data_IF_181033982663
#
_entry.id   IF_181033982663
#
_cell.length_a   1.000
_cell.length_b   1.000
_cell.length_c   1.000
_cell.angle_alpha   90.00
_cell.angle_beta   90.00
_cell.angle_gamma   90.00
#
_symmetry.space_group_name_H-M   'P 1'
#
loop_
_entity.id
_entity.type
_entity.pdbx_description
1 polymer ?
#
# COMPACT_ATOMS: atom_id res chain seq x y z
N UNK A 1 -17.81 4.06 -18.38
CA UNK A 1 -16.39 4.49 -17.45
C UNK A 1 -15.66 3.12 -17.77
N UNK A 2 -14.30 3.23 -18.45
CA UNK A 2 -13.42 2.04 -17.77
C UNK A 2 -12.78 2.13 -16.75
N UNK A 3 -12.49 0.65 -16.23
CA UNK A 3 -11.43 0.92 -14.79
C UNK A 3 -10.25 0.15 -15.67
N UNK A 4 -9.03 0.77 -14.66
CA UNK A 4 -7.96 0.03 -15.30
C UNK A 4 -7.80 -1.15 -14.34
N UNK A 5 -7.78 -2.71 -15.07
CA UNK A 5 -6.86 -3.49 -13.47
C UNK A 5 -6.12 -4.30 -13.93
N UNK A 6 -5.23 -4.69 -12.99
CA UNK A 6 -4.75 -6.15 -13.09
C UNK A 6 -5.17 -6.97 -13.37
N UNK A 7 -4.73 -8.02 -14.56
CA UNK A 7 -4.90 -9.03 -14.77
C UNK A 7 -5.73 -9.88 -14.40
N UNK A 8 -5.42 -10.11 -13.01
CA UNK A 8 -6.24 -11.06 -11.86
C UNK A 8 -6.84 -9.83 -11.29
N UNK A 9 -7.23 -9.27 -11.59
CA UNK A 9 -8.43 -8.25 -11.46
C UNK A 9 -8.72 -7.05 -10.14
N UNK A 10 -6.92 -6.86 -9.94
CA UNK A 10 -7.03 -5.83 -8.58
C UNK A 10 -6.68 -4.62 -8.95
N UNK A 11 -7.34 -3.95 -8.37
CA UNK A 11 -7.30 -1.51 -8.48
C UNK A 11 -5.70 -1.35 -8.28
N UNK A 12 -4.94 -2.46 -8.10
CA UNK A 12 -3.14 -1.94 -7.62
C UNK A 12 -2.04 -3.43 -7.72
N UNK A 13 -1.17 -2.14 -8.08
CA UNK A 13 -0.29 -3.84 -7.85
C UNK A 13 0.47 -3.56 -6.71
N UNK A 14 0.75 -2.29 -5.89
CA UNK A 14 2.02 -2.00 -5.04
C UNK A 14 1.01 -2.97 -3.31
N UNK A 15 -0.36 -3.47 -3.83
CA UNK A 15 -0.63 -3.83 -2.42
C UNK A 15 -0.19 -4.97 -1.96
N UNK A 16 0.19 -5.73 -2.87
CA UNK A 16 1.12 -7.04 -2.65
C UNK A 16 2.18 -7.32 -1.99
N UNK A 17 3.19 -5.94 -2.57
CA UNK A 17 4.20 -5.88 -2.16
C UNK A 17 4.13 -4.88 -0.67
N UNK A 18 3.25 -4.08 -0.53
CA UNK A 18 3.12 -3.71 0.70
C UNK A 18 2.83 -4.75 2.17
N UNK A 19 1.67 -5.98 1.67
CA UNK A 19 1.67 -7.06 2.60
C UNK A 19 2.91 -7.56 3.25
N UNK A 20 3.85 -7.92 1.95
CA UNK A 20 4.98 -8.52 1.99
C UNK A 20 6.17 -7.75 2.83
N UNK A 21 6.57 -6.32 2.41
CA UNK A 21 7.28 -5.83 3.45
C UNK A 21 6.85 -5.36 4.47
N UNK A 22 5.71 -5.75 4.77
CA UNK A 22 4.77 -4.97 5.98
C UNK A 22 4.94 -6.06 7.06
N UNK A 23 4.93 -7.29 6.60
CA UNK A 23 5.31 -8.59 7.53
C UNK A 23 6.13 -8.81 7.83
N UNK A 24 7.24 -8.40 6.68
CA UNK A 24 8.94 -8.42 7.11
C UNK A 24 9.14 -7.31 7.89
N UNK A 25 8.73 -6.35 8.21
CA UNK A 25 8.77 -5.73 9.70
C UNK A 25 8.32 -5.55 10.86
N UNK A 26 7.69 -7.16 10.10
CA UNK A 26 6.96 -7.54 11.93
C UNK A 26 5.91 -6.18 12.59
N UNK A 27 5.38 -5.87 11.66
CA UNK A 27 4.47 -5.31 11.62
C UNK A 27 2.94 -5.37 11.69
N UNK A 28 2.04 -4.67 12.08
CA UNK A 28 0.39 -5.05 12.40
C UNK A 28 0.17 -4.05 10.95
N UNK A 29 -1.43 -4.51 10.00
CA UNK A 29 -1.44 -3.25 9.41
C UNK A 29 -2.29 -2.10 10.78
N UNK A 30 -2.25 -2.29 11.39
CA UNK A 30 -2.71 -0.86 12.48
C UNK A 30 -1.60 0.11 12.36
N UNK A 31 -0.32 -0.72 12.86
CA UNK A 31 1.07 -0.30 12.93
C UNK A 31 0.94 0.32 11.98
N UNK A 32 0.86 -0.13 10.67
CA UNK A 32 1.17 0.31 9.44
C UNK A 32 0.52 1.85 9.18
N UNK A 33 -1.01 1.42 9.63
CA UNK A 33 -1.84 2.53 9.62
C UNK A 33 -1.14 4.08 10.14
N UNK A 34 -0.92 3.83 11.83
CA UNK A 34 -0.32 4.30 12.63
C UNK A 34 0.90 5.23 11.87
N UNK A 35 1.89 4.33 11.45
CA UNK A 35 2.95 5.37 10.85
C UNK A 35 2.81 6.35 9.70
N UNK A 36 2.16 5.66 8.81
CA UNK A 36 1.37 6.81 7.73
C UNK A 36 0.96 7.95 8.03
N UNK A 37 0.06 7.79 9.46
CA UNK A 37 -0.87 8.80 9.69
C UNK A 37 0.49 9.83 10.98
N UNK A 38 1.32 9.39 11.10
CA UNK A 38 2.35 10.10 11.77
C UNK A 38 3.14 10.74 10.83
N UNK A 39 3.33 10.32 9.52
CA UNK A 39 4.30 11.42 8.33
C UNK A 39 2.76 11.91 7.39
N UNK A 40 1.91 11.86 8.25
CA UNK A 40 1.15 13.03 7.25
C UNK A 40 -0.39 12.23 6.59
N UNK A 41 -0.41 10.86 6.34
CA UNK A 41 -0.83 10.35 5.67
C UNK A 41 -2.63 9.57 5.91
N UNK A 42 -3.40 10.02 5.64
CA UNK A 42 -4.63 9.76 6.28
C UNK A 42 -4.98 8.82 5.75
N UNK A 43 -4.79 7.45 6.34
CA UNK A 43 -5.13 6.29 5.99
C UNK A 43 -4.98 5.08 7.43
N UNK A 44 -6.44 4.65 7.78
CA UNK A 44 -6.55 3.86 9.05
C UNK A 44 -6.24 2.01 8.36
N UNK A 45 -6.58 1.64 9.06
CA UNK A 45 -6.38 0.31 9.28
C UNK A 45 -7.30 -0.85 8.12
N UNK A 46 -8.63 -0.09 8.27
CA UNK A 46 -9.51 -0.63 6.68
C UNK A 46 -8.84 -0.50 5.55
N UNK A 47 -8.40 1.11 5.66
CA UNK A 47 -7.98 1.26 4.18
C UNK A 47 -6.52 0.09 3.75
N UNK A 48 -5.88 0.31 4.51
CA UNK A 48 -4.60 -0.77 4.63
C UNK A 48 -5.49 -2.41 3.98
N UNK A 49 -5.68 -2.81 4.79
CA UNK A 49 -6.84 -3.75 4.35
C UNK A 49 -6.87 -4.04 3.07
N UNK A 50 -7.88 -3.37 2.68
CA UNK A 50 -8.40 -2.90 1.40
C UNK A 50 -7.36 -2.87 0.25
N UNK A 51 -6.57 -1.84 0.56
CA UNK A 51 -5.33 -1.88 -0.22
C UNK A 51 -4.48 -3.34 -0.47
N UNK A 52 -3.94 -3.83 0.31
CA UNK A 52 -3.73 -5.16 0.25
C UNK A 52 -3.99 -5.90 -0.37
N UNK A 53 -5.75 -6.47 -0.21
CA UNK A 53 -6.84 -7.37 -0.78
C UNK A 53 -6.68 -6.81 -2.56
N UNK A 54 -6.06 -5.71 -2.72
CA UNK A 54 -6.33 -5.45 -3.99
C UNK A 54 -7.57 -4.88 -4.43
N UNK A 55 -8.58 -4.02 -3.72
CA UNK A 55 -9.65 -3.71 -3.83
C UNK A 55 -9.63 -2.05 -3.92
N UNK A 56 -8.84 -1.41 -3.13
CA UNK A 56 -8.97 0.17 -3.28
C UNK A 56 -7.34 0.57 -3.97
N UNK A 57 -8.12 1.67 -5.05
CA UNK A 57 -6.95 2.20 -5.61
C UNK A 57 -5.83 3.15 -4.78
N UNK A 58 -4.57 3.03 -4.98
CA UNK A 58 -3.44 3.57 -4.57
C UNK A 58 -3.05 5.03 -5.14
N UNK A 59 -3.26 6.36 -4.37
CA UNK A 59 -2.84 7.29 -5.32
C UNK A 59 -1.18 7.45 -5.58
N UNK A 60 -0.75 8.45 -5.97
CA UNK A 60 1.15 8.62 -6.75
C UNK A 60 1.36 9.14 -5.25
N UNK A 61 0.08 10.03 -4.70
CA UNK A 61 0.70 10.85 -3.36
C UNK A 61 0.71 10.50 -2.05
N UNK A 62 0.00 8.76 -1.90
CA UNK A 62 0.07 8.07 -0.70
C UNK A 62 1.10 7.06 -1.00
N UNK A 63 1.60 6.22 -2.44
CA UNK A 63 2.77 5.29 -2.81
C UNK A 63 4.03 6.28 -2.26
N UNK A 64 3.91 7.93 -2.17
CA UNK A 64 5.27 7.81 -1.94
C UNK A 64 5.24 8.21 -0.84
N UNK A 65 4.51 8.31 0.36
CA UNK A 65 4.44 8.07 1.67
C UNK A 65 4.52 6.42 2.23
N UNK A 66 4.38 5.69 1.75
CA UNK A 66 4.27 4.44 2.05
C UNK A 66 5.45 3.93 1.65
N UNK A 67 6.29 4.45 0.21
CA UNK A 67 7.36 3.50 0.16
C UNK A 67 8.45 4.45 1.00
N UNK A 68 8.30 5.79 1.66
CA UNK A 68 8.92 6.25 2.66
C UNK A 68 8.84 5.54 4.42
N UNK A 69 7.89 5.32 4.06
CA UNK A 69 7.81 4.46 5.76
C UNK A 69 7.96 3.42 5.82
N UNK A 70 7.99 2.28 4.72
CA UNK A 70 8.44 0.83 4.48
C UNK A 70 9.73 0.69 3.67
N UNK A 71 10.14 2.07 3.75
CA UNK A 71 12.05 2.27 2.96
C UNK A 71 12.26 1.26 2.01
N UNK A 72 11.49 1.33 1.08
CA UNK A 72 10.94 0.80 0.11
C UNK A 72 11.40 1.21 -1.66
N UNK A 73 11.91 1.60 -2.28
CA UNK A 73 11.74 2.12 -3.61
C UNK A 73 10.67 1.72 -4.22
N UNK A 74 9.76 2.59 -5.31
CA UNK A 74 8.73 2.36 -6.20
C UNK A 74 8.94 1.08 -6.87
N UNK A 75 10.19 0.71 -7.37
CA UNK A 75 10.07 -0.40 -8.42
C UNK A 75 9.68 -1.64 -7.53
N UNK A 76 10.61 -1.48 -6.00
CA UNK A 76 10.00 -3.09 -5.14
C UNK A 76 8.64 -2.95 -5.12
N UNK A 77 8.05 -1.82 -4.90
CA UNK A 77 6.87 -1.33 -4.16
C UNK A 77 5.77 -1.95 -5.76
N UNK A 78 6.01 -1.78 -6.50
CA UNK A 78 5.42 -1.72 -8.05
C UNK A 78 5.98 -3.04 -8.60
N UNK A 79 6.80 -3.72 -8.25
CA UNK A 79 7.38 -5.12 -8.58
C UNK A 79 7.67 -5.20 -9.75
N UNK A 80 8.50 -3.68 -10.23
CA UNK A 80 9.08 -3.38 -11.70
C UNK A 80 10.55 -3.69 -11.68
#
# INVERSE_FOLDING_TARGET
>A
MFINKTNDGRNNICGQQISKYRTQLNISQRELADRLQINGLDIDKNAIQRIEAGKRFVTDIELIVIAKVLNKSFEELLDI
#
